data_IF_590513231960
#
_entry.id   IF_590513231960
#
_cell.length_a   1.000
_cell.length_b   1.000
_cell.length_c   1.000
_cell.angle_alpha   90.00
_cell.angle_beta   90.00
_cell.angle_gamma   90.00
#
_symmetry.space_group_name_H-M   'P 1'
#
loop_
_entity.id
_entity.type
_entity.pdbx_description
1 polymer ?
#
# COMPACT_ATOMS: atom_id res chain seq x y z
N UNK A 1 -15.69 9.40 5.40
CA UNK A 1 -14.87 9.38 4.93
C UNK A 1 -13.68 7.83 4.68
N UNK A 2 -13.79 7.80 3.55
CA UNK A 2 -12.66 6.53 3.32
C UNK A 2 -11.55 7.13 2.76
N UNK A 3 -10.61 6.40 3.54
CA UNK A 3 -9.35 6.84 3.26
C UNK A 3 -8.13 5.48 3.03
N UNK A 4 -7.08 5.61 2.13
CA UNK A 4 -5.90 4.46 2.10
C UNK A 4 -4.53 5.26 2.36
N UNK A 5 -3.81 4.96 2.63
CA UNK A 5 -2.16 4.96 3.03
C UNK A 5 -1.71 4.07 2.65
N UNK A 6 -0.95 4.16 1.44
CA UNK A 6 -0.06 2.97 1.59
C UNK A 6 1.35 3.51 2.08
N UNK A 7 2.06 2.60 2.31
CA UNK A 7 3.68 2.77 2.65
C UNK A 7 4.05 1.40 1.77
N UNK A 8 5.15 1.67 0.75
CA UNK A 8 5.86 1.31 -0.01
C UNK A 8 7.33 0.74 0.51
N UNK A 9 7.63 -0.53 1.26
CA UNK A 9 9.04 -0.35 1.84
C UNK A 9 9.18 -1.61 1.47
N UNK A 10 11.09 -2.45 0.99
CA UNK A 10 11.83 -3.64 1.26
C UNK A 10 11.41 -4.58 1.98
N UNK A 11 11.24 -4.15 3.13
CA UNK A 11 10.38 -5.64 4.08
C UNK A 11 9.70 -4.92 5.35
N UNK A 12 8.93 -5.71 5.61
CA UNK A 12 8.05 -5.80 6.74
C UNK A 12 8.33 -6.74 7.98
N UNK A 13 8.80 -6.25 9.19
CA UNK A 13 8.83 -7.16 10.12
C UNK A 13 8.27 -7.15 11.48
N UNK A 14 8.15 -8.14 12.17
CA UNK A 14 7.58 -8.33 13.67
C UNK A 14 8.67 -7.88 14.37
N UNK A 15 8.85 -7.01 15.00
CA UNK A 15 9.29 -6.83 16.59
C UNK A 15 8.61 -7.50 17.83
N UNK A 16 9.26 -7.91 18.85
CA UNK A 16 9.25 -8.26 19.72
C UNK A 16 8.11 -7.16 20.95
N UNK A 17 6.89 -7.93 20.62
CA UNK A 17 5.53 -7.31 20.78
C UNK A 17 5.11 -6.93 20.04
N UNK A 18 4.81 -7.32 18.91
CA UNK A 18 4.06 -7.56 17.53
C UNK A 18 3.96 -6.06 16.63
N UNK A 19 4.32 -5.16 17.00
CA UNK A 19 4.64 -3.88 16.18
C UNK A 19 5.46 -4.24 15.08
N UNK A 20 4.60 -3.77 13.79
CA UNK A 20 5.48 -3.75 12.72
C UNK A 20 6.90 -2.50 12.52
N UNK A 21 7.69 -3.45 11.82
CA UNK A 21 9.04 -2.52 11.45
C UNK A 21 8.84 -2.57 9.81
N UNK A 22 9.12 -1.13 9.23
CA UNK A 22 9.13 -0.98 8.05
C UNK A 22 10.71 -0.76 7.82
N UNK A 23 10.69 -1.53 6.14
CA UNK A 23 13.07 -1.06 5.98
C UNK A 23 12.38 -0.62 5.17
N UNK A 24 13.57 0.23 4.51
CA UNK A 24 13.49 0.86 3.37
C UNK A 24 12.14 1.82 2.38
N UNK A 25 11.86 2.06 3.20
CA UNK A 25 10.43 3.03 3.24
C UNK A 25 11.08 4.22 1.66
N UNK A 26 10.03 4.04 0.41
CA UNK A 26 9.94 4.58 -0.13
C UNK A 26 8.52 6.12 -0.34
N UNK A 27 9.19 7.13 -0.80
CA UNK A 27 8.21 8.37 -0.40
C UNK A 27 8.14 8.66 -1.66
N UNK A 28 6.41 7.81 -2.45
CA UNK A 28 6.20 8.06 -3.49
C UNK A 28 7.35 7.82 -5.26
N UNK A 29 8.45 7.88 -4.75
CA UNK A 29 9.72 7.54 -5.62
C UNK A 29 10.57 6.25 -5.42
N UNK A 30 10.97 5.73 -6.44
CA UNK A 30 11.98 4.67 -6.56
C UNK A 30 12.55 4.56 -8.13
N UNK A 31 14.34 4.55 -7.74
CA UNK A 31 14.81 4.92 -8.74
C UNK A 31 16.00 3.64 -8.92
N UNK A 32 15.89 3.19 -10.25
CA UNK A 32 16.41 1.62 -10.35
C UNK A 32 17.47 1.76 -11.60
N UNK A 33 18.44 1.24 -11.67
CA UNK A 33 19.31 1.51 -12.94
C UNK A 33 19.06 0.35 -13.31
N UNK A 34 19.08 0.43 -14.40
CA UNK A 34 18.50 -0.52 -15.86
C UNK A 34 19.07 -1.67 -15.45
N UNK A 35 20.46 -1.69 -15.13
CA UNK A 35 21.27 -3.26 -14.91
C UNK A 35 20.92 -4.02 -13.75
N UNK A 36 20.27 -3.45 -12.60
CA UNK A 36 19.32 -4.17 -11.66
C UNK A 36 17.75 -4.27 -11.49
N UNK A 37 16.96 -3.88 -12.59
CA UNK A 37 16.02 -3.55 -12.90
C UNK A 37 14.69 -4.45 -12.23
N UNK A 38 15.30 -5.51 -11.22
CA UNK A 38 14.81 -6.46 -10.70
C UNK A 38 14.36 -6.40 -9.50
N UNK A 39 13.36 -5.78 -8.58
CA UNK A 39 13.18 -5.39 -7.87
C UNK A 39 13.01 -7.22 -6.37
N UNK A 40 13.79 -7.16 -5.48
CA UNK A 40 13.85 -8.81 -5.26
C UNK A 40 12.73 -8.87 -4.17
N UNK A 41 12.56 -7.61 -3.23
CA UNK A 41 11.20 -7.60 -2.37
C UNK A 41 10.86 -6.61 -2.36
N UNK A 42 9.08 -6.12 -2.46
CA UNK A 42 8.58 -5.22 -2.17
C UNK A 42 7.55 -5.37 -1.41
N UNK A 43 7.28 -4.77 -0.26
CA UNK A 43 5.98 -4.67 0.56
C UNK A 43 5.43 -3.54 0.47
N UNK A 44 4.22 -3.84 0.53
CA UNK A 44 3.18 -2.54 1.00
C UNK A 44 2.28 -2.70 2.67
N UNK A 45 2.48 -1.70 3.22
CA UNK A 45 1.56 -1.61 4.55
C UNK A 45 0.86 -0.68 3.87
N UNK A 46 -0.60 -0.87 3.98
CA UNK A 46 -2.24 -0.24 4.04
C UNK A 46 -2.65 0.08 4.93
N UNK A 47 -2.62 1.66 4.97
CA UNK A 47 -3.75 1.69 6.45
C UNK A 47 -5.12 2.02 5.68
N UNK A 48 -5.99 1.83 5.66
CA UNK A 48 -7.29 1.82 5.52
C UNK A 48 -8.07 2.21 6.60
N UNK A 49 -8.74 3.69 6.40
CA UNK A 49 -9.62 4.12 7.11
C UNK A 49 -11.18 4.53 6.50
N UNK A 50 -11.45 4.02 7.41
CA UNK A 50 -13.37 3.70 7.00
C UNK A 50 -13.91 4.37 7.96
N UNK A 51 -15.56 5.11 7.30
CA UNK A 51 -16.35 5.66 8.59
C UNK A 51 -17.40 4.95 9.15
N UNK A 52 -18.41 5.12 9.93
CA UNK A 52 -19.16 4.50 10.22
C UNK A 52 -20.27 4.49 9.23
N UNK A 53 -20.25 5.33 8.00
CA UNK A 53 -21.18 5.09 6.69
C UNK A 53 -21.06 4.16 5.61
N UNK A 54 -19.09 3.55 5.91
CA UNK A 54 -19.15 2.53 5.30
C UNK A 54 -20.33 1.69 6.03
N UNK A 55 -21.32 1.57 4.53
CA UNK A 55 -21.94 0.00 5.37
C UNK A 55 -21.66 -1.02 4.63
N UNK A 56 -20.78 -1.45 3.72
CA UNK A 56 -20.60 -2.93 2.95
C UNK A 56 -19.74 -3.41 3.89
N UNK A 57 -20.16 -4.57 3.78
CA UNK A 57 -19.47 -6.06 4.07
C UNK A 57 -18.58 -6.40 2.75
N UNK A 58 -18.33 -5.32 1.50
CA UNK A 58 -17.48 -5.77 0.50
C UNK A 58 -16.32 -4.64 0.49
N UNK A 59 -15.38 -4.72 1.25
CA UNK A 59 -14.73 -3.70 1.27
C UNK A 59 -13.52 -4.38 0.57
N UNK A 60 -12.81 -4.14 -0.38
CA UNK A 60 -11.68 -5.07 -0.95
C UNK A 60 -10.41 -3.92 -1.42
N UNK A 61 -9.40 -4.52 -1.19
CA UNK A 61 -7.78 -3.97 -1.47
C UNK A 61 -7.48 -4.54 -2.87
N UNK A 62 -6.77 -3.62 -3.76
CA UNK A 62 -5.80 -3.80 -5.28
C UNK A 62 -4.78 -2.94 -5.10
N UNK A 63 -3.71 -4.33 -5.22
CA UNK A 63 -2.81 -3.14 -5.99
C UNK A 63 -2.37 -3.28 -7.27
N UNK A 64 -2.52 -2.52 -7.93
CA UNK A 64 -2.14 -2.77 -9.42
C UNK A 64 -0.57 -2.19 -9.90
N UNK A 65 -0.19 -2.83 -10.94
CA UNK A 65 1.11 -2.45 -11.30
C UNK A 65 0.72 -1.82 -12.90
N UNK A 66 1.02 -0.51 -13.20
CA UNK A 66 0.71 0.16 -14.54
C UNK A 66 -0.82 -0.35 -15.03
N UNK A 67 -1.46 -0.36 -14.27
CA UNK A 67 -3.07 0.02 -13.83
C UNK A 67 -3.35 -1.40 -14.26
N UNK A 68 -2.97 -2.61 -14.24
CA UNK A 68 -3.07 -4.50 -14.16
C UNK A 68 -3.06 -4.80 -12.42
N UNK A 69 -4.13 -5.34 -12.04
CA UNK A 69 -4.24 -5.83 -10.70
C UNK A 69 -2.92 -7.29 -10.66
N UNK A 70 -1.98 -7.03 -9.75
CA UNK A 70 -1.28 -7.70 -9.22
C UNK A 70 -1.14 -8.86 -7.99
N UNK A 71 -2.09 -8.28 -7.06
CA UNK A 71 -2.39 -8.32 -5.68
C UNK A 71 -3.89 -7.65 -5.73
N UNK A 72 -5.35 -8.61 -5.23
CA UNK A 72 -6.51 -8.26 -4.90
C UNK A 72 -6.92 -9.13 -3.86
N UNK A 73 -7.54 -8.51 -2.53
CA UNK A 73 -7.76 -9.16 -1.12
C UNK A 73 -9.09 -8.70 -0.73
N UNK A 74 -9.91 -9.24 -0.81
CA UNK A 74 -11.56 -8.96 0.18
C UNK A 74 -10.82 -8.69 2.06
N UNK A 75 -11.75 -8.02 2.17
CA UNK A 75 -11.33 -7.44 4.03
C UNK A 75 -12.38 -8.77 4.26
N UNK A 76 -12.23 -9.92 5.63
CA UNK A 76 -13.05 -10.54 5.83
C UNK A 76 -14.23 -9.42 6.32
N UNK A 77 -16.10 -10.07 6.33
CA UNK A 77 -16.86 -9.71 6.81
C UNK A 77 -17.28 -9.86 8.29
N UNK A 78 -16.86 -10.89 8.99
CA UNK A 78 -16.34 -11.16 10.63
C UNK A 78 -15.80 -9.96 10.98
N UNK A 79 -14.47 -9.59 10.28
CA UNK A 79 -12.97 -8.75 10.77
C UNK A 79 -13.91 -7.07 10.70
N UNK A 80 -15.04 -7.07 9.63
CA UNK A 80 -15.96 -5.53 9.81
C UNK A 80 -16.67 -5.59 11.20
N UNK A 81 -17.43 -6.38 11.23
CA UNK A 81 -18.45 -6.73 12.48
C UNK A 81 -17.84 -6.22 13.70
N UNK A 82 -16.43 -7.12 13.96
CA UNK A 82 -15.33 -6.76 15.38
C UNK A 82 -15.10 -5.76 15.74
N UNK A 83 -14.93 -4.84 14.40
CA UNK A 83 -14.74 -3.39 14.42
C UNK A 83 -15.31 -2.72 14.74
N UNK A 84 -16.38 -3.17 14.32
CA UNK A 84 -17.62 -2.09 14.76
C UNK A 84 -18.51 -2.01 16.27
N UNK A 85 -18.61 -3.64 16.53
CA UNK A 85 -19.19 -3.77 17.91
C UNK A 85 -17.69 -3.19 18.77
N UNK A 86 -16.99 -3.16 18.83
CA UNK A 86 -15.95 -2.76 19.73
C UNK A 86 -15.70 -1.33 19.38
N UNK A 87 -16.02 -0.23 18.67
CA UNK A 87 -16.22 1.02 18.71
C UNK A 87 -17.52 1.53 19.45
N UNK A 88 -18.61 0.73 19.31
CA UNK A 88 -19.52 1.03 19.83
C UNK A 88 -19.31 0.72 21.98
N UNK A 89 -18.95 -0.35 21.94
CA UNK A 89 -18.57 -0.33 23.58
C UNK A 89 -17.45 0.78 24.34
N UNK A 90 -16.84 1.41 23.14
CA UNK A 90 -15.54 2.38 23.69
C UNK A 90 -16.49 3.99 24.13
N UNK A 91 -17.77 4.08 23.78
CA UNK A 91 -18.46 5.41 23.95
C UNK A 91 -17.77 6.85 23.62
N UNK A 92 -17.01 6.64 22.38
CA UNK A 92 -16.48 8.04 22.43
C UNK A 92 -17.42 8.92 21.81
N UNK A 93 -17.27 10.15 22.21
CA UNK A 93 -18.01 11.18 21.51
C UNK A 93 -18.06 11.63 19.76
N UNK A 94 -16.77 10.51 19.32
CA UNK A 94 -15.95 11.05 17.95
C UNK A 94 -17.14 10.37 16.95
N UNK A 95 -17.22 10.59 15.50
CA UNK A 95 -17.83 9.66 14.43
C UNK A 95 -17.02 8.42 14.77
N UNK A 96 -17.65 7.91 14.59
CA UNK A 96 -16.73 5.95 14.53
C UNK A 96 -15.68 5.65 13.61
N UNK A 97 -14.81 5.38 13.56
CA UNK A 97 -13.76 5.27 12.58
C UNK A 97 -12.96 4.19 12.83
N UNK A 98 -13.18 3.32 11.95
CA UNK A 98 -12.57 1.90 11.84
C UNK A 98 -11.06 1.27 11.04
N UNK A 99 -10.06 1.05 11.74
CA UNK A 99 -8.80 0.95 10.95
C UNK A 99 -8.41 -0.21 10.80
N UNK A 100 -8.49 -0.25 9.16
CA UNK A 100 -7.51 -1.78 8.16
C UNK A 100 -6.39 -1.61 8.36
N UNK A 101 -5.38 -2.70 8.55
CA UNK A 101 -4.11 -2.40 7.88
C UNK A 101 -3.85 -3.71 7.34
N UNK A 102 -3.51 -3.40 5.89
CA UNK A 102 -3.20 -4.17 4.92
C UNK A 102 -1.61 -4.55 4.36
N UNK A 103 -1.59 -5.62 4.63
CA UNK A 103 0.23 -6.13 4.32
C UNK A 103 0.35 -6.99 2.99
N UNK A 104 0.79 -6.68 2.37
CA UNK A 104 1.19 -7.32 1.04
C UNK A 104 2.79 -7.46 0.45
N UNK A 105 3.10 -8.84 0.03
CA UNK A 105 4.76 -8.78 -0.38
C UNK A 105 4.65 -9.49 -1.57
N UNK A 106 5.67 -8.39 -2.30
CA UNK A 106 5.82 -8.80 -3.60
C UNK A 106 7.52 -9.29 -3.88
N UNK A 107 7.58 -10.39 -4.72
CA UNK A 107 9.02 -10.73 -5.03
C UNK A 107 9.15 -11.09 -6.31
N UNK A 108 10.69 -10.82 -6.82
CA UNK A 108 11.88 -10.28 -7.96
C UNK A 108 10.61 -9.88 -8.92
N UNK A 109 10.03 -8.64 -8.93
CA UNK A 109 9.09 -7.85 -9.55
C UNK A 109 10.49 -7.45 -11.02
N UNK A 110 9.91 -7.53 -12.02
CA UNK A 110 10.44 -6.78 -12.91
C UNK A 110 10.49 -5.42 -13.07
N UNK A 111 10.78 -4.66 -13.27
CA UNK A 111 10.86 -3.40 -13.59
C UNK A 111 11.39 -2.54 -14.67
N UNK A 112 11.89 -2.82 -15.16
CA UNK A 112 12.78 -2.53 -16.19
C UNK A 112 12.26 -1.60 -17.10
N UNK A 113 10.99 -1.94 -17.73
CA UNK A 113 10.36 -0.33 -18.27
C UNK A 113 9.92 0.67 -17.58
N UNK A 114 10.09 0.96 -16.29
CA UNK A 114 9.52 1.55 -15.10
C UNK A 114 7.99 1.49 -15.18
N UNK A 115 7.20 2.24 -14.15
CA UNK A 115 6.20 2.09 -13.80
C UNK A 115 5.69 2.76 -12.68
N UNK A 116 4.38 2.13 -12.33
CA UNK A 116 3.88 3.00 -11.18
C UNK A 116 2.88 1.88 -10.39
N UNK A 117 3.23 1.65 -9.42
CA UNK A 117 2.58 0.73 -8.06
C UNK A 117 1.23 1.49 -7.98
N UNK A 118 0.61 1.36 -7.54
CA UNK A 118 -0.74 1.58 -7.27
C UNK A 118 -1.69 1.09 -6.26
N UNK A 119 -2.66 1.60 -5.08
CA UNK A 119 -3.26 0.79 -4.19
C UNK A 119 -4.63 1.61 -4.32
N UNK A 120 -5.72 0.32 -4.55
CA UNK A 120 -6.77 0.94 -4.88
C UNK A 120 -7.93 0.79 -3.53
N UNK A 121 -8.89 1.37 -2.91
CA UNK A 121 -9.71 1.07 -2.00
C UNK A 121 -10.66 0.47 -2.36
N UNK A 122 -11.66 -0.37 -2.56
CA UNK A 122 -12.80 -0.43 -3.11
C UNK A 122 -13.90 -0.61 -2.13
N UNK A 123 -14.93 0.03 -1.41
CA UNK A 123 -15.76 0.12 -0.52
C UNK A 123 -17.68 0.60 -1.02
N UNK A 124 -18.41 -0.28 -0.81
CA UNK A 124 -19.69 0.54 -1.50
C UNK A 124 -19.46 1.43 -3.20
N UNK A 125 -19.17 0.56 -3.38
CA UNK A 125 -19.48 0.90 -4.81
C UNK A 125 -18.19 2.18 -5.37
N UNK A 126 -17.80 2.59 -4.53
CA UNK A 126 -17.00 3.90 -4.28
C UNK A 126 -15.38 3.24 -4.61
N UNK A 127 -14.20 3.75 -5.28
CA UNK A 127 -13.11 3.13 -5.45
C UNK A 127 -12.01 4.54 -5.11
N UNK A 128 -11.42 4.49 -4.07
CA UNK A 128 -10.23 5.42 -3.63
C UNK A 128 -8.89 5.34 -3.77
N UNK A 129 -7.95 6.07 -4.65
CA UNK A 129 -6.63 5.58 -4.43
C UNK A 129 -5.98 5.91 -3.74
N UNK A 130 -4.90 5.48 -3.07
CA UNK A 130 -4.12 5.72 -2.29
C UNK A 130 -2.79 6.10 -2.95
N UNK A 131 -1.73 6.93 -2.20
CA UNK A 131 -0.54 7.85 -2.80
C UNK A 131 0.11 6.34 -3.73
N UNK A 132 0.76 6.90 -4.77
CA UNK A 132 1.54 5.93 -5.66
C UNK A 132 2.87 5.77 -5.66
N UNK A 133 3.31 4.89 -5.80
CA UNK A 133 4.90 4.39 -5.98
C UNK A 133 5.25 4.73 -7.17
N UNK A 134 5.93 5.32 -8.17
CA UNK A 134 6.47 5.50 -9.25
C UNK A 134 7.68 4.83 -8.74
N UNK A 135 8.25 4.01 -10.42
CA UNK A 135 9.26 3.50 -10.63
C UNK A 135 9.70 4.34 -12.00
N UNK A 136 11.26 4.79 -11.67
CA UNK A 136 11.98 5.56 -12.25
C UNK A 136 13.51 4.76 -12.69
N UNK A 137 13.61 4.79 -14.21
CA UNK A 137 14.88 4.14 -14.67
C UNK A 137 15.72 5.50 -14.79
N UNK A 138 16.85 4.87 -13.87
CA UNK A 138 17.89 5.99 -14.31
C UNK A 138 19.19 5.69 -14.90
N UNK A 139 19.70 5.94 -15.79
CA UNK A 139 20.92 6.12 -16.83
C UNK A 139 21.70 6.73 -16.42
N UNK A 140 22.90 6.31 -15.54
CA UNK A 140 24.04 6.85 -14.56
C UNK A 140 24.61 7.21 -15.79
N UNK A 141 24.99 6.42 -16.75
CA UNK A 141 26.28 6.61 -18.07
C UNK A 141 26.35 7.84 -18.85
N UNK A 142 25.50 9.05 -18.50
CA UNK A 142 25.52 10.53 -18.73
C UNK A 142 26.41 11.43 -17.87
N UNK A 143 27.00 10.90 -16.54
CA UNK A 143 27.57 11.56 -15.43
C UNK A 143 28.90 11.99 -15.50
N UNK A 144 29.56 10.86 -16.29
CA UNK A 144 31.30 11.07 -16.35
C UNK A 144 31.15 11.95 -17.67
N UNK A 145 31.06 12.74 -17.97
CA UNK A 145 32.04 13.36 -19.05
C UNK A 145 32.82 14.52 -18.26
N UNK A 146 33.75 14.87 -18.03
CA UNK A 146 34.30 15.83 -17.31
C UNK A 146 34.34 16.93 -18.55
N UNK A 147 33.42 17.94 -18.37
CA UNK A 147 33.85 19.18 -19.20
C UNK A 147 35.18 19.23 -19.31
N UNK A 148 35.77 19.24 -20.47
CA UNK A 148 37.37 19.53 -20.61
C UNK A 148 37.44 21.03 -20.99
#
# INVERSE_FOLDING_TARGET
>A
MMQVFPIFCDDIRREVGGAPSLMGVYRGALSVEPDNAVIKKLCVHATIVLDENTASSDISLRIEWNGKPIKESEVPKDLVQRLKDEEEDEGGDGEPRFVIVFVAEFYDLDVSGGGTFRTMLSADGRTIEGLPLKVNIIDNKRRNHPQT
#
